data_IF_496363679217
#
_entry.id   IF_496363679217
#
_cell.length_a   1.000
_cell.length_b   1.000
_cell.length_c   1.000
_cell.angle_alpha   90.00
_cell.angle_beta   90.00
_cell.angle_gamma   90.00
#
_symmetry.space_group_name_H-M   'P 1'
#
loop_
_entity.id
_entity.type
_entity.pdbx_description
1 polymer ?
#
# COMPACT_ATOMS: atom_id res chain seq x y z
N UNK A 1 -24.94 -3.15 -2.51
CA UNK A 1 -24.27 -1.88 -2.08
C UNK A 1 -22.42 -1.15 -2.74
N UNK A 2 -22.32 -0.44 -4.04
CA UNK A 2 -21.36 -0.04 -4.19
C UNK A 2 -20.23 0.12 -3.36
N UNK A 3 -19.37 0.14 -3.02
CA UNK A 3 -18.86 0.28 -2.27
C UNK A 3 -17.77 1.63 -2.67
N UNK A 4 -18.23 2.88 -1.64
CA UNK A 4 -18.15 4.15 -1.32
C UNK A 4 -16.45 4.08 -1.89
N UNK A 5 -16.10 4.79 -3.28
CA UNK A 5 -14.93 5.58 -3.55
C UNK A 5 -14.61 6.92 -2.41
N UNK A 6 -13.45 6.83 -2.00
CA UNK A 6 -13.04 8.41 -1.09
C UNK A 6 -11.97 8.70 -1.48
N UNK A 7 -11.57 9.95 -2.12
CA UNK A 7 -9.94 10.16 -2.03
C UNK A 7 -9.44 10.34 -0.99
N UNK A 8 -7.93 10.85 -1.01
CA UNK A 8 -6.87 9.95 -0.12
C UNK A 8 -6.84 11.26 0.69
N UNK A 9 -7.55 12.63 0.44
CA UNK A 9 -7.29 13.57 1.16
C UNK A 9 -8.20 13.50 2.04
N UNK A 10 -9.55 13.04 1.97
CA UNK A 10 -10.44 12.71 2.88
C UNK A 10 -10.62 11.56 3.80
N UNK A 11 -9.29 10.98 3.61
CA UNK A 11 -8.78 9.92 4.83
C UNK A 11 -8.16 9.77 5.17
N UNK A 12 -6.78 10.82 4.38
CA UNK A 12 -5.51 10.81 5.47
C UNK A 12 -4.91 12.01 5.54
N UNK A 13 -3.85 11.79 5.83
CA UNK A 13 -3.01 13.27 6.47
C UNK A 13 -2.24 13.30 5.01
N UNK A 14 -1.64 13.96 4.98
CA UNK A 14 -0.72 14.64 3.67
C UNK A 14 1.04 13.62 3.94
N UNK A 15 1.36 13.29 5.35
CA UNK A 15 2.54 12.38 5.93
C UNK A 15 2.38 10.87 5.24
N UNK A 16 1.01 10.55 5.65
CA UNK A 16 0.36 9.59 5.71
C UNK A 16 -0.14 8.75 3.79
N UNK A 17 -0.91 9.62 3.31
CA UNK A 17 -0.42 9.77 1.78
C UNK A 17 1.04 9.38 1.23
N UNK A 18 2.27 10.35 1.27
CA UNK A 18 3.00 10.16 1.01
C UNK A 18 4.10 9.24 1.50
N UNK A 19 3.72 8.66 2.81
CA UNK A 19 4.08 7.11 2.72
C UNK A 19 4.12 6.08 2.32
N UNK A 20 2.30 6.38 1.88
CA UNK A 20 1.92 5.13 1.13
C UNK A 20 2.60 4.96 -0.54
N UNK A 21 2.51 6.41 -1.24
CA UNK A 21 2.61 6.60 -1.99
C UNK A 21 4.28 5.66 -2.69
N UNK A 22 5.58 6.95 -1.10
CA UNK A 22 6.52 6.07 -1.26
C UNK A 22 6.90 4.53 -1.10
N UNK A 23 6.36 3.74 -0.45
CA UNK A 23 6.52 2.49 -0.05
C UNK A 23 5.80 1.95 -1.29
N UNK A 24 5.09 2.19 -2.33
CA UNK A 24 4.09 1.62 -3.42
C UNK A 24 5.36 1.75 -4.72
N UNK A 25 6.01 3.04 -4.47
CA UNK A 25 7.61 3.12 -5.42
C UNK A 25 8.75 1.53 -5.05
N UNK A 26 8.48 1.43 -3.89
CA UNK A 26 9.89 0.18 -3.86
C UNK A 26 9.51 -1.01 -4.34
N UNK A 27 8.04 -1.34 -4.73
CA UNK A 27 7.95 -2.30 -5.62
C UNK A 27 8.40 -2.32 -7.44
N UNK A 28 8.86 -1.24 -7.46
CA UNK A 28 9.34 -0.89 -8.79
C UNK A 28 10.89 -0.84 -8.37
N UNK A 29 11.43 -0.76 -8.11
CA UNK A 29 12.76 -0.73 -7.30
C UNK A 29 13.52 -2.06 -6.40
N UNK A 30 13.86 -1.93 -5.13
CA UNK A 30 14.51 -3.24 -4.39
C UNK A 30 13.49 -4.29 -4.48
N UNK A 31 12.99 -4.34 -3.74
CA UNK A 31 11.48 -4.83 -3.42
C UNK A 31 11.43 -6.35 -4.90
N UNK A 32 11.26 -7.18 -4.39
CA UNK A 32 11.03 -8.40 -5.13
C UNK A 32 9.71 -9.41 -5.00
N UNK A 33 8.49 -9.09 -5.64
CA UNK A 33 7.15 -9.82 -5.73
C UNK A 33 7.53 -11.50 -6.68
N UNK A 34 7.03 -12.53 -6.03
CA UNK A 34 6.85 -13.19 -7.23
C UNK A 34 5.08 -13.51 -7.39
N UNK A 35 4.60 -14.48 -7.99
CA UNK A 35 3.15 -13.95 -8.83
C UNK A 35 2.33 -15.04 -7.78
N UNK A 36 3.13 -15.63 -6.12
CA UNK A 36 2.32 -16.29 -5.67
C UNK A 36 1.99 -15.13 -4.32
N UNK A 37 3.25 -14.23 -3.82
CA UNK A 37 2.72 -13.40 -3.42
C UNK A 37 2.03 -12.21 -3.73
N UNK A 38 2.28 -11.37 -5.21
CA UNK A 38 1.27 -11.04 -5.17
C UNK A 38 -0.11 -11.25 -5.33
N UNK A 39 -0.91 -12.45 -5.71
CA UNK A 39 -1.59 -13.09 -5.93
C UNK A 39 -2.44 -12.63 -4.21
N UNK A 40 -1.12 -13.57 -3.52
CA UNK A 40 -1.69 -12.83 -1.68
C UNK A 40 -1.98 -11.58 -1.32
N UNK A 41 -1.42 -10.87 -2.07
CA UNK A 41 -1.86 -8.90 -1.77
C UNK A 41 -2.96 -8.66 -2.45
N UNK A 42 -3.21 -9.40 -3.06
CA UNK A 42 -4.82 -9.14 -4.37
C UNK A 42 -4.36 -8.82 -5.79
N UNK A 43 -3.30 -8.84 -6.30
CA UNK A 43 -2.75 -8.79 -7.34
C UNK A 43 -3.04 -10.07 -8.31
N UNK A 44 -3.11 -9.99 -9.89
CA UNK A 44 -3.15 -10.92 -10.63
C UNK A 44 -1.68 -11.85 -10.74
N UNK A 45 -0.98 -11.14 -10.91
CA UNK A 45 0.60 -11.62 -10.89
C UNK A 45 1.56 -10.52 -10.76
N UNK A 46 2.86 -10.58 -10.58
CA UNK A 46 3.82 -9.47 -10.53
C UNK A 46 3.71 -8.40 -11.09
N UNK A 47 3.48 -8.67 -12.46
CA UNK A 47 3.33 -7.74 -13.58
C UNK A 47 2.34 -6.47 -13.07
N UNK A 48 1.32 -7.26 -12.78
CA UNK A 48 -0.27 -6.32 -12.70
C UNK A 48 0.19 -5.63 -11.27
N UNK A 49 1.01 -6.41 -10.44
CA UNK A 49 1.43 -5.43 -9.07
C UNK A 49 2.04 -4.30 -9.54
N UNK A 50 3.03 -4.44 -10.43
CA UNK A 50 3.75 -3.66 -10.77
C UNK A 50 2.90 -2.02 -11.23
N UNK A 51 2.16 -2.58 -12.43
CA UNK A 51 1.53 -1.92 -13.07
C UNK A 51 0.07 -0.92 -12.18
N UNK A 52 -0.27 -1.60 -10.83
CA UNK A 52 -1.64 -0.72 -10.34
C UNK A 52 -0.80 -0.45 -9.18
N UNK A 53 0.52 -0.86 -8.75
CA UNK A 53 1.13 0.37 -7.59
C UNK A 53 1.73 1.61 -8.15
N UNK A 54 2.06 1.56 -9.88
CA UNK A 54 2.23 2.56 -10.30
C UNK A 54 0.81 3.35 -10.81
N UNK A 55 -0.19 3.19 -10.81
CA UNK A 55 -1.91 3.44 -11.01
C UNK A 55 -2.21 4.02 -9.54
N UNK A 56 -2.24 3.42 -8.04
CA UNK A 56 -2.24 3.98 -7.02
C UNK A 56 -1.21 4.85 -6.78
N UNK A 57 -0.07 4.97 -6.87
CA UNK A 57 0.76 6.29 -6.47
C UNK A 57 0.22 7.48 -7.18
N UNK A 58 -0.05 7.45 -8.98
CA UNK A 58 -0.74 8.46 -9.49
C UNK A 58 -2.37 9.04 -8.69
N UNK A 59 -3.03 8.09 -8.53
CA UNK A 59 -4.54 8.18 -7.92
C UNK A 59 -3.80 8.91 -6.55
N UNK A 60 -3.17 8.27 -5.84
CA UNK A 60 -2.83 9.22 -4.33
C UNK A 60 -2.27 10.75 -4.83
N UNK A 61 -1.44 10.95 -5.53
CA UNK A 61 -0.89 11.87 -6.10
C UNK A 61 -1.92 13.18 -6.47
N UNK A 62 -2.80 12.48 -7.55
CA UNK A 62 -3.80 13.79 -7.93
C UNK A 62 -4.92 13.42 -7.45
N UNK A 63 -4.93 12.94 -5.97
CA UNK A 63 -6.42 13.03 -5.46
C UNK A 63 -7.33 12.06 -5.56
N UNK A 64 -7.21 11.41 -7.35
CA UNK A 64 -8.24 10.56 -7.13
C UNK A 64 -8.89 9.12 -6.32
N UNK A 65 -10.59 9.12 -6.10
CA UNK A 65 -10.83 8.11 -5.27
C UNK A 65 -10.66 6.92 -5.72
N UNK A 66 -10.73 6.28 -4.71
CA UNK A 66 -9.84 4.98 -4.89
C UNK A 66 -11.18 3.96 -4.27
N UNK A 67 -11.13 2.81 -4.57
CA UNK A 67 -12.48 2.06 -3.90
C UNK A 67 -11.51 1.17 -3.58
N UNK A 68 -12.62 0.73 -2.09
CA UNK A 68 -12.35 -0.05 -1.10
C UNK A 68 -11.08 -1.54 -1.23
N UNK A 69 -11.19 -1.91 -2.46
CA UNK A 69 -10.35 -3.08 -2.83
C UNK A 69 -8.77 -2.22 -3.10
N UNK A 70 -8.64 -1.03 -3.65
CA UNK A 70 -7.33 -0.40 -3.37
C UNK A 70 -7.12 -0.21 -2.64
N UNK A 71 -7.52 0.43 -1.58
CA UNK A 71 -6.69 0.76 -0.29
C UNK A 71 -7.11 -0.46 0.70
N UNK A 72 -6.82 -1.34 0.56
CA UNK A 72 -6.80 -2.73 1.12
C UNK A 72 -4.91 -3.44 0.16
N UNK A 73 -5.05 -3.16 -1.12
CA UNK A 73 -4.37 -3.48 -1.52
C UNK A 73 -2.62 -2.63 -1.50
N UNK A 74 -3.23 -0.81 -1.28
CA UNK A 74 -2.14 -0.49 -0.80
C UNK A 74 -1.86 -0.40 0.31
N UNK A 75 -2.20 -0.57 1.02
CA UNK A 75 -2.18 -1.09 2.86
C UNK A 75 -1.04 -2.27 2.90
N UNK A 76 -1.60 -3.47 2.27
CA UNK A 76 -1.03 -4.40 2.61
C UNK A 76 -0.09 -4.47 1.92
N UNK A 77 0.54 -4.29 0.70
CA UNK A 77 1.65 -4.19 -0.36
C UNK A 77 2.62 -3.22 0.44
N UNK A 78 2.02 -1.64 1.19
CA UNK A 78 2.87 -1.11 1.90
C UNK A 78 3.08 -1.91 3.15
N UNK A 79 2.57 -2.31 4.38
CA UNK A 79 3.21 -3.30 5.01
C UNK A 79 4.31 -4.18 4.87
N UNK A 80 4.02 -5.25 3.93
CA UNK A 80 4.90 -5.99 3.73
C UNK A 80 6.11 -5.60 3.07
N UNK A 81 6.06 -4.35 2.46
CA UNK A 81 7.34 -3.58 1.17
C UNK A 81 8.26 -2.76 2.53
N UNK A 82 7.60 -2.59 3.62
CA UNK A 82 8.13 -1.74 4.79
C UNK A 82 9.02 -2.82 5.76
N UNK A 83 7.95 -3.78 5.85
CA UNK A 83 8.62 -4.79 7.00
C UNK A 83 9.86 -5.70 6.80
N UNK A 84 9.35 -6.29 5.25
CA UNK A 84 10.36 -7.82 4.88
C UNK A 84 11.41 -7.27 4.24
N UNK A 85 12.26 -8.07 4.50
CA UNK A 85 13.94 -7.63 4.08
C UNK A 85 13.86 -9.14 3.20
N UNK A 86 12.90 -10.08 2.89
CA UNK A 86 12.89 -11.19 1.77
C UNK A 86 12.31 -10.95 0.59
N UNK A 87 11.25 -9.56 0.69
CA UNK A 87 10.81 -9.85 -0.34
C UNK A 87 10.46 -8.03 -0.52
N UNK A 88 10.41 -7.31 0.33
CA UNK A 88 10.46 -5.80 0.56
C UNK A 88 11.77 -4.86 0.53
N UNK A 89 11.98 -4.02 0.56
CA UNK A 89 12.66 -3.24 1.33
C UNK A 89 13.46 -3.18 2.86
N UNK A 90 12.74 -3.99 3.54
CA UNK A 90 13.26 -4.19 4.84
C UNK A 90 14.67 -3.57 5.59
N UNK A 91 15.98 -3.52 5.63
CA UNK A 91 16.62 -3.01 6.38
C UNK A 91 16.97 -1.97 5.63
N UNK A 92 17.47 -2.15 4.09
CA UNK A 92 17.10 -0.90 3.06
C UNK A 92 16.05 0.28 3.36
N UNK A 93 14.87 0.06 3.89
CA UNK A 93 14.38 0.82 3.60
C UNK A 93 14.48 2.96 4.27
N UNK A 94 15.42 2.49 4.98
CA UNK A 94 15.62 3.91 5.61
C UNK A 94 16.48 4.41 4.17
N UNK A 95 17.61 3.57 4.04
CA UNK A 95 18.54 3.96 2.87
C UNK A 95 17.91 4.51 1.76
N UNK A 96 16.78 3.96 1.25
CA UNK A 96 16.42 4.01 -0.12
C UNK A 96 15.02 4.82 0.07
N UNK A 97 14.34 5.49 1.30
CA UNK A 97 12.95 6.12 1.07
C UNK A 97 13.43 7.55 2.21
N UNK A 98 14.57 7.32 3.18
CA UNK A 98 15.08 8.53 3.88
C UNK A 98 14.35 8.33 5.27
N UNK A 99 13.00 7.62 5.06
CA UNK A 99 12.16 7.43 6.78
C UNK A 99 12.65 6.69 7.34
N UNK A 100 12.69 6.96 8.63
CA UNK A 100 13.05 5.98 9.54
C UNK A 100 11.79 4.80 10.14
N UNK A 101 12.60 3.49 10.44
CA UNK A 101 11.03 3.07 10.89
C UNK A 101 10.60 3.15 11.99
N UNK A 102 10.87 3.87 13.11
CA UNK A 102 10.36 4.61 14.21
C UNK A 102 8.91 5.29 13.60
N UNK A 103 9.56 6.75 12.77
CA UNK A 103 8.55 7.48 12.23
C UNK A 103 7.75 6.64 11.14
N UNK A 104 7.59 5.54 10.49
CA UNK A 104 7.22 4.95 9.44
C UNK A 104 5.91 4.06 10.28
N UNK A 105 6.82 3.20 10.86
CA UNK A 105 5.52 2.55 11.93
C UNK A 105 4.45 3.16 12.69
N UNK A 106 4.98 4.83 12.93
CA UNK A 106 4.07 5.20 13.93
C UNK A 106 3.07 5.58 12.71
N UNK A 107 3.29 5.99 11.64
CA UNK A 107 2.59 6.68 10.84
C UNK A 107 1.63 5.78 10.02
N UNK A 108 2.40 4.43 9.51
CA UNK A 108 1.56 3.05 9.29
C UNK A 108 0.49 2.96 10.54
N UNK A 109 0.82 2.67 11.51
CA UNK A 109 -0.43 2.61 12.32
C UNK A 109 -1.52 3.45 12.71
N UNK A 110 -1.51 4.89 12.58
CA UNK A 110 -2.15 5.54 11.99
C UNK A 110 -3.15 5.45 10.83
N UNK A 111 -2.34 4.93 9.63
CA UNK A 111 -3.18 4.43 8.82
C UNK A 111 -4.21 3.53 8.74
N UNK A 112 -3.73 2.36 9.41
CA UNK A 112 -4.43 1.13 9.97
C UNK A 112 -5.93 1.27 10.38
N UNK A 113 -5.53 2.41 11.10
CA UNK A 113 -6.59 2.63 12.16
C UNK A 113 -7.82 3.51 11.51
N UNK A 114 -7.05 4.89 10.49
CA UNK A 114 -8.43 5.86 9.67
C UNK A 114 -8.46 4.67 8.77
N UNK A 115 -7.66 3.83 7.71
CA UNK A 115 -8.44 3.23 6.58
C UNK A 115 -9.56 1.71 7.27
N UNK A 116 -9.40 1.58 8.55
CA UNK A 116 -10.16 0.44 9.39
C UNK A 116 -11.36 0.14 8.56
N UNK A 117 -12.23 1.21 8.74
CA UNK A 117 -13.65 1.02 7.97
C UNK A 117 -13.99 0.62 6.84
N UNK A 118 -12.98 1.08 6.08
CA UNK A 118 -12.63 1.38 4.33
C UNK A 118 -12.09 -0.41 4.18
N UNK A 119 -11.24 -0.88 4.76
CA UNK A 119 -10.83 -2.28 4.31
C UNK A 119 -11.76 -3.62 5.29
N UNK A 120 -12.61 -2.84 6.32
CA UNK A 120 -13.01 -4.17 7.01
C UNK A 120 -13.31 -5.15 6.33
N UNK A 121 -13.76 -5.10 4.58
CA UNK A 121 -14.47 -6.36 4.01
C UNK A 121 -13.39 -7.44 3.98
N UNK A 122 -12.14 -7.26 4.25
CA UNK A 122 -11.18 -7.58 3.34
C UNK A 122 -10.36 -8.42 4.31
N UNK A 123 -10.62 -8.08 5.83
CA UNK A 123 -9.80 -8.88 6.72
C UNK A 123 -9.77 -10.29 6.86
N UNK A 124 -8.96 -10.67 7.01
CA UNK A 124 -8.25 -12.42 6.87
C UNK A 124 -9.12 -13.02 5.24
N UNK A 125 -8.77 -12.10 4.20
CA UNK A 125 -9.37 -12.32 2.88
C UNK A 125 -8.08 -11.80 1.82
N UNK A 126 -8.26 -12.40 0.61
CA UNK A 126 -7.30 -11.77 -0.36
C UNK A 126 -8.11 -10.50 -0.67
N UNK A 127 -7.59 -9.12 -1.17
CA UNK A 127 -7.73 -7.98 -1.62
C UNK A 127 -8.22 -8.18 -3.09
N UNK A 128 -9.57 -9.25 -3.23
CA UNK A 128 -9.59 -9.62 -4.99
C UNK A 128 -11.11 -10.27 -4.90
N UNK A 129 -10.91 -11.20 -3.62
CA UNK A 129 -12.20 -12.15 -3.51
C UNK A 129 -13.31 -11.38 -2.99
#
# INVERSE_FOLDING_TARGET
MVGSEAAGSELLADDEIKLLRRALAEWGGPAHCSDQLALGMGFADERDLLDQCRRLQLALTDDIPLAQVDWARALLATEIVFVSDLVGSGVEWSTTTGLSDESTIRTLRSIQRKLGRTIRPYYGKTPGE
#
